data_IF_912587603597
#
_entry.id   IF_912587603597
#
_cell.length_a   1.000
_cell.length_b   1.000
_cell.length_c   1.000
_cell.angle_alpha   90.00
_cell.angle_beta   90.00
_cell.angle_gamma   90.00
#
_symmetry.space_group_name_H-M   'P 1'
#
loop_
_entity.id
_entity.type
_entity.pdbx_description
1 polymer ?
#
# COMPACT_ATOMS: atom_id res chain seq x y z
N UNK A 1 -26.96 -27.08 -5.67
CA UNK A 1 -26.12 -26.65 -4.71
C UNK A 1 -24.56 -26.08 -5.36
N UNK A 2 -24.30 -24.94 -4.85
CA UNK A 2 -23.44 -24.43 -5.04
C UNK A 2 -23.41 -22.63 -5.03
N UNK A 3 -23.72 -22.18 -3.89
CA UNK A 3 -24.19 -20.95 -3.15
C UNK A 3 -22.83 -20.15 -3.52
N UNK A 4 -23.56 -19.09 -3.68
CA UNK A 4 -22.49 -17.85 -3.54
C UNK A 4 -21.78 -18.09 -2.96
N UNK A 5 -19.91 -18.54 -2.64
CA UNK A 5 -18.97 -18.04 -1.84
C UNK A 5 -18.23 -16.94 -1.99
N UNK A 6 -18.75 -15.83 -2.76
CA UNK A 6 -17.94 -14.25 -2.42
C UNK A 6 -17.22 -14.36 -1.70
N UNK A 7 -16.42 -14.66 -1.36
CA UNK A 7 -14.80 -14.29 -0.61
C UNK A 7 -14.74 -12.98 -0.63
N UNK A 8 -15.19 -12.26 0.92
CA UNK A 8 -15.62 -10.90 1.07
C UNK A 8 -13.92 -10.55 0.69
N UNK A 9 -13.65 -9.05 -0.01
CA UNK A 9 -12.53 -8.65 -0.42
C UNK A 9 -11.52 -8.87 0.42
N UNK A 10 -10.32 -8.76 0.04
CA UNK A 10 -9.77 -8.34 1.38
C UNK A 10 -9.48 -7.29 2.11
N UNK A 11 -8.84 -7.11 3.33
CA UNK A 11 -8.59 -5.89 3.53
C UNK A 11 -8.09 -4.73 3.00
N UNK A 12 -8.13 -3.24 3.27
CA UNK A 12 -7.23 -2.72 2.73
C UNK A 12 -6.21 -2.12 3.88
N UNK A 13 -5.10 -2.16 3.60
CA UNK A 13 -4.74 -1.11 4.38
C UNK A 13 -3.89 0.27 3.78
N UNK A 14 -5.01 1.03 3.93
CA UNK A 14 -4.66 2.55 3.30
C UNK A 14 -3.83 3.37 3.97
N UNK A 15 -2.85 3.68 3.55
CA UNK A 15 -2.00 4.88 3.75
C UNK A 15 -1.50 6.57 2.85
N UNK A 16 -1.91 7.43 3.60
CA UNK A 16 -2.01 8.57 2.58
C UNK A 16 -0.59 9.42 3.18
N UNK A 17 -0.34 9.75 2.84
CA UNK A 17 1.24 11.10 3.26
C UNK A 17 1.71 11.75 2.21
N UNK A 18 2.14 12.88 2.64
CA UNK A 18 2.91 14.05 2.30
C UNK A 18 4.44 14.44 2.20
N UNK A 19 4.60 15.51 2.73
CA UNK A 19 6.10 16.25 3.44
C UNK A 19 6.61 14.98 4.12
N UNK A 20 7.87 14.69 3.67
CA UNK A 20 8.74 13.93 4.73
C UNK A 20 7.64 12.02 4.02
N UNK A 21 6.81 12.10 3.88
CA UNK A 21 6.34 10.67 3.32
C UNK A 21 7.10 9.62 2.85
N UNK A 22 7.63 10.25 1.97
CA UNK A 22 8.45 8.91 1.34
C UNK A 22 9.20 7.99 2.12
N UNK A 23 10.01 8.40 3.22
CA UNK A 23 10.97 7.77 4.19
C UNK A 23 9.79 7.02 5.38
N UNK A 24 8.91 8.17 6.14
CA UNK A 24 7.40 7.15 6.48
C UNK A 24 6.61 6.17 5.99
N UNK A 25 6.81 6.28 4.45
CA UNK A 25 5.92 4.98 4.16
C UNK A 25 6.77 3.60 3.50
N UNK A 26 8.08 4.12 3.80
CA UNK A 26 9.06 2.97 3.39
C UNK A 26 9.61 2.21 4.78
N UNK A 27 9.16 2.97 5.91
CA UNK A 27 9.62 2.67 7.35
C UNK A 27 8.31 1.81 7.83
N UNK A 28 7.03 2.32 7.49
CA UNK A 28 5.68 1.24 7.64
C UNK A 28 5.81 0.10 6.93
N UNK A 29 6.41 0.11 5.60
CA UNK A 29 5.92 -1.04 4.82
C UNK A 29 7.12 -2.10 5.28
N UNK A 30 8.88 -1.63 5.27
CA UNK A 30 9.92 -2.67 5.97
C UNK A 30 9.14 -3.03 7.75
N UNK A 31 8.62 -2.33 8.54
CA UNK A 31 7.89 -3.26 9.55
C UNK A 31 6.66 -4.19 9.16
N UNK A 32 5.95 -4.97 8.04
CA UNK A 32 4.74 -5.23 7.87
C UNK A 32 5.01 -6.51 7.55
N UNK A 33 4.32 -7.64 8.24
CA UNK A 33 4.83 -8.91 8.38
C UNK A 33 4.60 -9.58 6.73
N UNK A 34 5.20 -10.49 6.69
CA UNK A 34 5.37 -10.84 5.47
C UNK A 34 3.96 -11.85 4.89
N UNK A 35 3.47 -11.83 6.20
CA UNK A 35 2.25 -12.82 5.83
C UNK A 35 0.86 -11.65 5.76
N UNK A 36 0.84 -10.48 5.66
CA UNK A 36 -0.31 -9.81 5.80
C UNK A 36 -1.09 -9.83 4.73
N UNK A 37 -2.79 -10.40 5.03
CA UNK A 37 -3.57 -10.56 4.77
C UNK A 37 -4.41 -9.75 3.94
N UNK A 38 -3.94 -8.34 3.85
CA UNK A 38 -4.45 -7.59 3.33
C UNK A 38 -3.84 -6.57 2.20
N UNK A 39 -4.33 -5.75 1.37
CA UNK A 39 -4.12 -4.82 0.38
C UNK A 39 -3.37 -3.94 0.57
N UNK A 40 -2.42 -3.63 0.31
CA UNK A 40 -1.46 -2.01 0.85
C UNK A 40 -1.75 -1.01 -0.06
N UNK A 41 -2.28 -0.20 -0.20
CA UNK A 41 -3.08 1.07 -0.97
C UNK A 41 -2.16 2.44 -0.17
N UNK A 42 -1.31 2.74 -1.03
CA UNK A 42 -0.16 3.81 -0.63
C UNK A 42 -0.81 5.05 -1.80
N UNK A 43 -0.89 6.45 -1.06
CA UNK A 43 -1.23 7.31 -1.77
C UNK A 43 -0.50 8.89 -0.82
N UNK A 44 0.63 8.85 -2.15
CA UNK A 44 0.81 9.98 -1.44
C UNK A 44 1.19 11.45 -2.41
N UNK A 45 1.58 12.55 -1.61
CA UNK A 45 1.46 13.59 -2.58
C UNK A 45 2.57 14.32 -3.44
N UNK A 46 2.45 14.07 -4.50
CA UNK A 46 3.96 13.75 -5.23
C UNK A 46 3.80 14.78 -6.75
N UNK A 47 4.79 15.36 -7.33
CA UNK A 47 4.82 16.11 -7.98
C UNK A 47 4.41 14.90 -9.37
N UNK A 48 3.80 15.47 -10.59
CA UNK A 48 3.33 14.89 -11.58
C UNK A 48 4.79 14.15 -12.03
N UNK A 49 4.97 12.60 -12.44
CA UNK A 49 6.52 11.89 -13.29
C UNK A 49 6.99 11.74 -11.65
N UNK A 50 7.02 11.72 -10.39
CA UNK A 50 7.35 10.86 -9.36
C UNK A 50 7.29 9.59 -8.72
N UNK A 51 5.93 9.44 -9.45
CA UNK A 51 4.86 8.27 -8.66
C UNK A 51 5.95 6.52 -9.10
N UNK A 52 6.65 7.03 -10.22
CA UNK A 52 6.83 5.37 -10.76
C UNK A 52 8.33 5.44 -10.18
N UNK A 53 9.10 6.63 -9.93
CA UNK A 53 10.61 6.64 -9.37
C UNK A 53 10.23 6.27 -7.22
N UNK A 54 9.11 6.69 -6.80
CA UNK A 54 8.34 6.49 -5.58
C UNK A 54 8.28 4.73 -5.58
N UNK A 55 7.57 4.31 -6.64
CA UNK A 55 7.33 2.55 -6.35
C UNK A 55 8.03 1.66 -6.89
N UNK A 56 9.31 1.89 -7.68
CA UNK A 56 10.77 1.52 -7.47
C UNK A 56 11.39 1.89 -6.43
N UNK A 57 11.58 2.70 -5.86
CA UNK A 57 12.58 2.79 -4.53
C UNK A 57 11.94 2.11 -3.12
N UNK A 58 10.50 1.33 -3.66
CA UNK A 58 9.78 1.09 -2.43
C UNK A 58 9.93 -0.46 -2.11
N UNK A 59 10.02 -1.21 -3.92
CA UNK A 59 10.33 -2.36 -4.23
C UNK A 59 11.56 -3.20 -3.66
#
# INVERSE_FOLDING_TARGET
>A
MLGDNACAPPPVLAIGASTGGPKAVAEVLAGLPAGLMACVLVVQHLDPGFSDNLAEWLA
#
